data_IF_212604134243
#
_entry.id   IF_212604134243
#
_cell.length_a   1.000
_cell.length_b   1.000
_cell.length_c   1.000
_cell.angle_alpha   90.00
_cell.angle_beta   90.00
_cell.angle_gamma   90.00
#
_symmetry.space_group_name_H-M   'P 1'
#
loop_
_entity.id
_entity.type
_entity.pdbx_description
1 polymer ?
#
# COMPACT_ATOMS: atom_id res chain seq x y z
N UNK A 1 -2.82 -33.11 -33.21
CA UNK A 1 -2.94 -32.14 -32.50
C UNK A 1 -3.50 -32.18 -31.06
N UNK A 2 -2.96 -32.92 -30.13
CA UNK A 2 -3.94 -33.27 -28.97
C UNK A 2 -4.66 -32.36 -28.34
N UNK A 3 -6.18 -32.44 -28.07
CA UNK A 3 -6.73 -31.04 -27.60
C UNK A 3 -6.21 -31.08 -25.86
N UNK A 4 -5.40 -31.67 -24.92
CA UNK A 4 -4.66 -31.84 -23.92
C UNK A 4 -3.82 -30.25 -23.97
N UNK A 5 -3.39 -30.18 -24.98
CA UNK A 5 -1.83 -29.31 -25.18
C UNK A 5 -2.44 -27.63 -25.16
N UNK A 6 -3.74 -27.82 -26.34
CA UNK A 6 -4.30 -26.26 -26.52
C UNK A 6 -4.61 -25.18 -25.22
N UNK A 7 -5.20 -26.51 -24.32
CA UNK A 7 -5.65 -26.23 -23.00
C UNK A 7 -4.06 -25.45 -21.70
N UNK A 8 -2.93 -25.97 -21.85
CA UNK A 8 -2.46 -26.09 -21.40
C UNK A 8 -1.50 -24.40 -21.93
N UNK A 9 -1.70 -24.04 -23.28
CA UNK A 9 -1.41 -22.97 -23.38
C UNK A 9 -2.33 -21.64 -23.22
N UNK A 10 -3.64 -22.12 -23.17
CA UNK A 10 -4.47 -20.78 -22.91
C UNK A 10 -4.48 -20.57 -21.16
N UNK A 11 -4.11 -21.35 -20.38
CA UNK A 11 -4.22 -21.45 -19.36
C UNK A 11 -3.18 -20.44 -18.64
N UNK A 12 -1.65 -20.27 -19.54
CA UNK A 12 -0.51 -19.86 -19.16
C UNK A 12 -0.49 -18.43 -19.91
N UNK A 13 -1.56 -17.95 -20.71
CA UNK A 13 -1.63 -16.91 -21.06
C UNK A 13 -2.46 -15.70 -20.18
N UNK A 14 -3.61 -16.50 -19.50
CA UNK A 14 -4.25 -15.72 -18.54
C UNK A 14 -3.48 -15.33 -17.41
N UNK A 15 -2.49 -15.65 -17.15
CA UNK A 15 -1.73 -15.31 -15.85
C UNK A 15 -0.92 -14.10 -15.82
N UNK A 16 -0.70 -13.46 -16.75
CA UNK A 16 0.12 -12.25 -17.04
C UNK A 16 -0.53 -10.78 -16.81
N UNK A 17 -1.70 -10.76 -16.97
CA UNK A 17 -2.07 -9.47 -17.04
C UNK A 17 -2.53 -8.83 -15.32
N UNK A 18 -1.67 -9.12 -14.13
CA UNK A 18 -1.65 -8.02 -13.22
C UNK A 18 -1.08 -6.41 -13.25
N UNK A 19 -1.84 -5.96 -14.46
CA UNK A 19 -1.69 -4.38 -14.29
C UNK A 19 -1.14 -3.65 -13.19
N UNK A 20 -0.44 -2.84 -13.10
CA UNK A 20 -0.07 -2.43 -11.67
C UNK A 20 -1.23 -1.09 -12.08
N UNK A 21 -1.20 -1.14 -11.03
CA UNK A 21 -2.48 -0.12 -10.79
C UNK A 21 -2.05 1.37 -10.49
N UNK A 22 -2.35 2.43 -11.44
CA UNK A 22 -1.99 3.75 -11.53
C UNK A 22 -2.92 4.42 -10.89
N UNK A 23 -2.48 5.09 -9.90
CA UNK A 23 -3.14 5.84 -8.61
C UNK A 23 -2.75 7.34 -9.33
N UNK A 24 -3.88 8.44 -9.34
CA UNK A 24 -3.69 9.84 -9.34
C UNK A 24 -4.74 10.08 -8.08
N UNK A 25 -4.23 10.98 -7.13
CA UNK A 25 -5.04 11.35 -6.00
C UNK A 25 -3.88 12.68 -5.31
N UNK A 26 -4.39 13.32 -4.58
CA UNK A 26 -3.87 14.63 -3.52
C UNK A 26 -4.80 14.56 -2.65
N UNK A 27 -4.16 15.15 -1.52
CA UNK A 27 -4.86 15.54 -0.45
C UNK A 27 -5.31 14.31 0.59
N UNK A 28 -7.08 14.36 1.21
CA UNK A 28 -7.13 13.37 1.85
C UNK A 28 -7.85 12.14 1.10
N UNK A 29 -7.84 12.47 0.00
CA UNK A 29 -8.05 10.99 -1.16
C UNK A 29 -7.04 10.28 -1.55
N UNK A 30 -5.77 10.96 -1.49
CA UNK A 30 -4.64 10.19 -1.05
C UNK A 30 -4.10 9.46 -0.16
N UNK A 31 -4.19 10.55 0.61
CA UNK A 31 -4.14 9.83 2.46
C UNK A 31 -4.70 9.00 2.78
N UNK A 32 -6.05 8.72 2.44
CA UNK A 32 -6.77 7.20 2.55
C UNK A 32 -6.34 6.29 1.47
N UNK A 33 -5.93 6.71 0.95
CA UNK A 33 -5.02 5.29 -0.43
C UNK A 33 -3.87 5.06 0.66
N UNK A 34 -3.03 5.86 0.89
CA UNK A 34 -1.71 5.90 1.50
C UNK A 34 -2.16 4.81 2.81
N UNK A 35 -3.62 5.53 3.55
CA UNK A 35 -3.63 4.87 5.09
C UNK A 35 -3.93 3.34 4.64
N UNK A 36 -5.09 2.90 3.54
CA UNK A 36 -5.32 1.67 3.19
C UNK A 36 -3.97 0.52 3.23
N UNK A 37 -3.29 1.50 1.94
CA UNK A 37 -2.11 0.41 1.75
C UNK A 37 -1.10 -0.12 2.56
N UNK A 38 -0.55 1.33 3.48
CA UNK A 38 0.36 0.74 4.63
C UNK A 38 -0.40 0.50 6.09
N UNK A 39 -1.65 0.06 6.04
CA UNK A 39 -2.02 -0.37 7.06
C UNK A 39 -1.39 -2.34 7.17
N UNK A 40 -1.53 -2.36 8.63
CA UNK A 40 -0.60 -3.10 8.32
C UNK A 40 -1.50 -4.27 10.24
N UNK A 41 -1.94 -6.07 9.48
CA UNK A 41 -3.02 -6.35 10.15
C UNK A 41 -3.89 -5.88 10.84
N UNK A 42 -3.94 -6.02 12.08
CA UNK A 42 -4.97 -5.45 13.26
C UNK A 42 -5.42 -4.12 13.67
N UNK A 43 -3.62 -3.84 13.05
CA UNK A 43 -3.22 -2.30 13.58
C UNK A 43 -4.26 -0.90 12.99
N UNK A 44 -5.23 -0.55 13.60
CA UNK A 44 -6.39 0.77 13.02
C UNK A 44 -5.39 2.28 12.45
N UNK A 45 -4.05 2.23 12.98
CA UNK A 45 -3.35 3.31 12.50
C UNK A 45 -2.15 3.07 11.41
N UNK A 46 -2.25 3.36 10.33
CA UNK A 46 -0.99 3.25 9.27
C UNK A 46 -0.02 3.66 9.51
N UNK A 47 1.15 2.81 9.03
CA UNK A 47 2.73 3.44 10.01
C UNK A 47 3.34 3.60 8.46
N UNK A 48 3.50 4.75 8.40
CA UNK A 48 4.63 5.04 7.53
C UNK A 48 5.03 6.01 8.35
N UNK A 49 6.46 7.20 7.23
CA UNK A 49 6.90 8.28 8.04
C UNK A 49 6.51 9.84 7.72
N UNK A 50 5.16 10.23 7.47
CA UNK A 50 4.83 11.33 6.30
C UNK A 50 6.00 12.64 6.65
N UNK A 51 6.76 12.78 7.23
CA UNK A 51 8.06 13.77 6.76
C UNK A 51 9.16 13.39 6.52
N UNK A 52 9.30 11.91 6.10
CA UNK A 52 10.47 11.33 5.17
C UNK A 52 10.23 12.51 4.16
N UNK A 53 11.43 12.77 3.25
CA UNK A 53 11.60 13.35 1.97
C UNK A 53 11.23 12.00 1.12
N UNK A 54 11.46 10.53 1.23
CA UNK A 54 10.79 9.93 0.18
C UNK A 54 9.31 9.94 0.39
N UNK A 55 8.32 10.21 1.39
CA UNK A 55 6.85 10.62 1.47
C UNK A 55 6.62 11.59 0.75
N UNK A 56 6.71 12.81 1.11
CA UNK A 56 7.25 13.94 -0.10
C UNK A 56 7.17 13.68 -1.23
N UNK A 57 8.56 13.20 -1.93
CA UNK A 57 8.50 12.71 -3.42
C UNK A 57 7.30 11.64 -3.96
N UNK A 58 6.77 10.67 -2.87
CA UNK A 58 5.52 9.70 -3.45
C UNK A 58 4.09 10.58 -3.10
N UNK A 59 4.27 11.54 -2.64
CA UNK A 59 3.16 12.23 -2.52
C UNK A 59 2.82 13.44 -3.71
N UNK A 60 3.64 13.88 -3.62
CA UNK A 60 4.11 14.72 -5.11
C UNK A 60 3.80 14.20 -6.60
N UNK A 61 4.10 12.65 -6.42
CA UNK A 61 4.25 11.99 -7.83
C UNK A 61 2.44 11.44 -8.29
N UNK A 62 2.35 10.97 -6.72
CA UNK A 62 1.01 10.65 -6.44
C UNK A 62 -0.21 11.61 -7.06
N UNK A 63 -0.27 12.79 -6.78
CA UNK A 63 -0.79 14.43 -7.24
C UNK A 63 -0.54 14.84 -8.60
N UNK A 64 0.89 14.84 -9.00
CA UNK A 64 0.88 15.32 -10.48
C UNK A 64 0.80 14.89 -11.27
N UNK A 65 1.50 13.68 -11.04
CA UNK A 65 1.89 12.61 -12.55
C UNK A 65 0.79 11.37 -12.00
N UNK A 66 1.44 10.24 -11.63
CA UNK A 66 0.77 9.28 -11.69
C UNK A 66 1.57 8.33 -10.55
N UNK A 67 1.50 7.45 -9.32
CA UNK A 67 2.46 6.67 -8.61
C UNK A 67 1.69 5.53 -8.91
N UNK A 68 1.88 4.56 -8.31
CA UNK A 68 1.71 3.13 -8.13
C UNK A 68 1.51 2.81 -7.14
N UNK A 69 0.57 1.65 -6.66
CA UNK A 69 0.42 1.31 -5.23
C UNK A 69 1.72 0.39 -4.71
N UNK A 70 2.68 -0.42 -5.46
CA UNK A 70 4.12 -0.64 -5.15
C UNK A 70 4.89 0.46 -4.68
N UNK A 71 4.62 1.72 -5.16
CA UNK A 71 5.64 2.80 -4.90
C UNK A 71 5.30 3.50 -3.44
N UNK A 72 3.35 3.57 -3.18
CA UNK A 72 3.21 3.60 -1.96
C UNK A 72 3.51 2.99 -1.24
N UNK A 73 3.79 1.37 -1.36
CA UNK A 73 4.17 0.55 -0.32
C UNK A 73 5.94 0.98 -0.37
N UNK A 74 6.25 1.20 -0.82
CA UNK A 74 7.83 2.06 -0.44
C UNK A 74 8.10 2.80 0.35
N UNK A 75 6.97 3.54 1.06
CA UNK A 75 6.94 4.50 2.11
C UNK A 75 6.10 4.12 3.19
N UNK A 76 5.92 2.92 3.25
CA UNK A 76 5.32 1.91 4.34
C UNK A 76 6.30 1.49 4.85
N UNK A 77 5.75 1.51 6.58
CA UNK A 77 6.89 0.46 7.45
C UNK A 77 6.17 -0.89 7.94
N UNK A 78 6.65 -1.55 7.15
CA UNK A 78 6.24 -3.49 7.51
C UNK A 78 7.92 -4.15 7.97
N UNK A 79 8.54 -3.50 7.99
CA UNK A 79 9.67 -4.54 8.82
C UNK A 79 9.73 -4.48 10.37
N UNK A 80 10.01 -5.69 11.03
CA UNK A 80 9.96 -5.56 12.40
C UNK A 80 10.47 -4.96 13.13
N UNK A 81 11.47 -4.18 13.28
CA UNK A 81 11.32 -2.85 13.53
C UNK A 81 10.75 -1.84 13.70
N UNK A 82 10.53 -1.41 12.47
CA UNK A 82 9.67 -0.15 12.51
C UNK A 82 8.35 -0.44 12.55
N UNK A 83 7.75 -1.69 12.64
CA UNK A 83 6.56 -2.02 13.26
C UNK A 83 7.11 -2.38 14.75
N UNK A 84 7.89 -2.35 15.31
CA UNK A 84 7.97 -2.25 16.87
C UNK A 84 8.53 -0.79 17.27
N UNK A 85 8.40 -0.14 16.68
CA UNK A 85 8.49 1.66 16.98
C UNK A 85 7.08 2.10 16.39
N UNK A 86 6.19 1.64 15.52
CA UNK A 86 4.95 1.85 15.58
C UNK A 86 4.20 1.82 16.36
N UNK A 87 4.27 0.58 16.91
CA UNK A 87 3.11 -0.22 17.70
C UNK A 87 3.79 -1.09 19.11
N UNK A 88 4.80 -0.83 19.15
CA UNK A 88 5.39 -1.31 20.17
C UNK A 88 4.88 -1.35 21.72
N UNK A 89 4.72 -2.06 22.30
CA UNK A 89 4.47 -1.99 23.82
C UNK A 89 2.37 -1.89 23.72
N UNK A 90 1.76 -1.92 22.76
CA UNK A 90 0.47 -1.20 22.08
C UNK A 90 -0.42 -2.92 21.73
N UNK A 91 0.05 -4.18 22.83
CA UNK A 91 -1.20 -4.85 23.60
C UNK A 91 -2.40 -3.42 23.73
N UNK A 92 -2.08 -3.01 24.21
CA UNK A 92 -3.27 -1.55 25.43
C UNK A 92 -3.97 -1.07 23.84
N UNK A 93 -5.13 -1.72 23.96
CA UNK A 93 -6.13 -1.11 23.26
C UNK A 93 -6.53 0.04 23.23
N UNK A 94 -6.18 1.22 22.96
CA UNK A 94 -6.93 2.44 22.94
C UNK A 94 -7.55 2.87 21.71
N UNK A 95 -8.76 2.37 21.84
CA UNK A 95 -9.63 3.45 21.00
C UNK A 95 -9.13 4.77 21.49
N UNK A 96 -8.55 5.93 20.74
CA UNK A 96 -8.73 7.04 20.87
C UNK A 96 -9.59 7.15 19.35
N UNK A 97 -10.80 7.30 19.19
CA UNK A 97 -11.68 8.26 18.88
C UNK A 97 -11.34 9.57 18.72
N UNK A 98 -10.52 10.39 17.52
CA UNK A 98 -10.60 11.15 17.39
C UNK A 98 -12.23 11.93 17.01
N UNK A 99 -12.94 12.61 17.45
CA UNK A 99 -14.11 13.21 17.71
C UNK A 99 -13.49 14.97 17.39
N UNK A 100 -14.07 15.22 16.71
CA UNK A 100 -14.14 17.27 15.69
C UNK A 100 -13.30 17.21 14.92
#
# INVERSE_FOLDING_TARGET
MNNAAVIFIIATLMLQLKGDQHIKACGAHLEAIMNSVCSYGNHKLPCYNYESSESAVIVSKCCNVWCTKKEIERVCCFTEQCLKKCYGDTDVVSFKVVAH
#
